data_IF_904846142351
#
_entry.id   IF_904846142351
#
_cell.length_a   1.000
_cell.length_b   1.000
_cell.length_c   1.000
_cell.angle_alpha   90.00
_cell.angle_beta   90.00
_cell.angle_gamma   90.00
#
_symmetry.space_group_name_H-M   'P 1'
#
loop_
_entity.id
_entity.type
_entity.pdbx_description
1 polymer ?
#
# COMPACT_ATOMS: atom_id res chain seq x y z
N UNK A 1 32.41 11.75 7.84
CA UNK A 1 31.34 11.45 8.61
C UNK A 1 30.41 11.14 7.66
N UNK A 2 29.37 10.19 7.47
CA UNK A 2 28.46 9.81 6.29
C UNK A 2 27.67 11.17 6.65
N UNK A 3 26.90 11.89 6.33
CA UNK A 3 25.77 12.83 6.18
C UNK A 3 24.40 12.12 6.60
N UNK A 4 23.84 12.08 7.62
CA UNK A 4 22.45 11.58 7.80
C UNK A 4 21.37 10.79 6.83
N UNK A 5 21.82 11.82 5.84
CA UNK A 5 20.58 11.74 4.74
C UNK A 5 21.58 11.07 3.52
N UNK A 6 22.37 10.94 3.75
CA UNK A 6 23.11 10.22 2.62
C UNK A 6 23.38 8.33 3.32
N UNK A 7 23.55 8.01 4.31
CA UNK A 7 23.55 7.47 5.17
C UNK A 7 21.94 6.83 4.92
N UNK A 8 20.48 7.16 5.21
CA UNK A 8 19.05 6.42 4.76
C UNK A 8 19.56 6.40 3.04
N UNK A 9 19.69 7.05 2.50
CA UNK A 9 19.38 6.96 1.22
C UNK A 9 20.43 6.22 0.50
N UNK A 10 21.53 5.30 1.06
CA UNK A 10 22.40 3.98 1.09
C UNK A 10 21.89 3.01 1.49
N UNK A 11 21.21 2.88 2.61
CA UNK A 11 20.31 1.83 2.80
C UNK A 11 19.18 1.57 1.91
N UNK A 12 18.34 2.62 1.92
CA UNK A 12 17.14 2.86 0.83
C UNK A 12 17.38 1.75 -0.36
N UNK A 13 18.54 2.63 -1.12
CA UNK A 13 19.30 1.80 -2.32
C UNK A 13 19.34 0.44 -2.08
N UNK A 14 19.86 -0.11 -0.94
CA UNK A 14 20.35 -1.28 -0.91
C UNK A 14 19.07 -2.28 -0.39
N UNK A 15 18.21 -1.86 0.16
CA UNK A 15 16.98 -2.44 0.06
C UNK A 15 16.24 -2.26 -1.02
N UNK A 16 16.30 -1.30 -1.99
CA UNK A 16 15.80 -1.47 -3.40
C UNK A 16 16.38 -2.22 -4.39
N UNK A 17 17.51 -2.59 -4.03
CA UNK A 17 18.04 -3.59 -5.12
C UNK A 17 17.60 -4.88 -4.65
N UNK A 18 17.37 -5.45 -3.78
CA UNK A 18 17.09 -7.09 -3.42
C UNK A 18 15.34 -6.66 -4.48
N UNK A 19 15.26 -7.63 -5.62
CA UNK A 19 13.84 -7.88 -5.45
C UNK A 19 12.58 -8.24 -4.77
N UNK A 20 11.80 -7.43 -4.74
CA UNK A 20 10.25 -7.48 -3.76
C UNK A 20 9.45 -7.68 -4.17
N UNK A 21 8.70 -8.74 -5.08
CA UNK A 21 7.03 -8.64 -5.89
C UNK A 21 6.43 -8.91 -4.81
N UNK A 22 5.27 -8.28 -5.07
CA UNK A 22 3.98 -8.73 -4.03
C UNK A 22 4.24 -10.04 -3.90
N UNK A 23 3.99 -11.10 -2.23
CA UNK A 23 4.18 -12.13 -2.15
C UNK A 23 5.53 -12.97 -2.67
N UNK A 24 6.41 -12.37 -2.69
CA UNK A 24 7.47 -12.44 -2.96
C UNK A 24 8.65 -12.07 -2.01
N UNK A 25 8.64 -10.93 -1.28
CA UNK A 25 9.49 -10.51 -0.46
C UNK A 25 10.09 -10.89 0.49
N UNK A 26 10.79 -12.55 0.50
CA UNK A 26 11.16 -13.23 1.64
C UNK A 26 12.75 -12.59 1.56
N UNK A 27 13.25 -12.63 0.64
CA UNK A 27 15.00 -11.98 0.26
C UNK A 27 15.23 -10.63 1.07
N UNK A 28 13.87 -9.86 0.71
CA UNK A 28 14.00 -8.26 1.19
C UNK A 28 13.58 -8.82 2.80
N UNK A 29 12.79 -9.31 3.35
CA UNK A 29 12.50 -9.76 4.26
C UNK A 29 13.67 -9.47 5.23
N UNK A 30 14.58 -11.09 4.78
CA UNK A 30 15.72 -11.41 5.60
C UNK A 30 16.96 -10.10 5.70
N UNK A 31 16.96 -9.52 4.70
CA UNK A 31 17.98 -8.15 4.72
C UNK A 31 17.56 -7.44 5.81
N UNK A 32 16.21 -6.93 5.83
CA UNK A 32 15.65 -6.16 6.96
C UNK A 32 15.72 -7.09 7.88
N UNK A 33 15.43 -7.99 8.87
CA UNK A 33 15.76 -8.97 10.07
C UNK A 33 17.09 -8.87 10.15
N UNK A 34 18.11 -9.16 9.42
CA UNK A 34 19.75 -9.00 9.14
C UNK A 34 19.76 -7.72 10.31
N UNK A 35 19.59 -6.36 9.30
CA UNK A 35 19.71 -5.14 9.92
C UNK A 35 19.07 -4.94 11.36
N UNK A 36 17.99 -5.43 11.71
CA UNK A 36 17.01 -5.14 12.76
C UNK A 36 18.37 -6.11 14.21
N UNK A 37 18.91 -7.30 13.84
CA UNK A 37 19.58 -7.47 14.49
C UNK A 37 20.33 -7.10 15.34
N UNK A 38 21.66 -6.57 13.62
CA UNK A 38 22.68 -5.51 13.67
C UNK A 38 22.57 -4.32 14.44
N UNK A 39 21.32 -3.82 14.44
CA UNK A 39 21.22 -2.31 15.03
C UNK A 39 20.63 -2.91 16.18
N UNK A 40 21.07 -4.31 17.03
CA UNK A 40 20.55 -4.56 18.18
C UNK A 40 19.05 -3.87 19.10
N UNK A 41 18.22 -4.37 18.29
CA UNK A 41 16.68 -4.20 18.68
C UNK A 41 16.03 -5.72 19.44
N UNK A 42 15.38 -5.87 20.50
CA UNK A 42 14.74 -6.64 20.85
C UNK A 42 13.87 -7.40 19.99
N UNK A 43 13.67 -8.89 20.38
CA UNK A 43 12.91 -10.05 20.12
C UNK A 43 12.25 -9.75 18.46
N UNK A 44 13.52 -9.44 17.43
CA UNK A 44 13.45 -9.62 16.25
C UNK A 44 12.93 -10.91 16.20
N UNK A 45 11.92 -10.73 15.24
CA UNK A 45 11.09 -11.97 14.75
C UNK A 45 10.79 -11.46 13.09
N UNK A 46 10.56 -12.57 12.49
CA UNK A 46 9.57 -12.83 11.05
C UNK A 46 8.26 -13.81 11.53
N UNK A 47 7.46 -13.30 11.08
CA UNK A 47 5.77 -14.09 10.58
C UNK A 47 6.02 -15.37 9.55
N UNK A 48 4.81 -15.62 9.85
CA UNK A 48 4.65 -16.61 8.82
C UNK A 48 3.97 -16.23 6.94
N UNK A 49 3.68 -15.19 7.26
CA UNK A 49 3.60 -14.45 6.09
C UNK A 49 5.04 -13.71 5.46
N UNK A 50 6.28 -13.22 6.45
CA UNK A 50 6.96 -12.97 6.41
C UNK A 50 7.17 -11.12 6.67
N UNK A 51 6.66 -10.40 6.91
CA UNK A 51 6.07 -9.54 7.98
C UNK A 51 7.88 -9.87 9.51
N UNK A 52 8.26 -8.81 9.33
CA UNK A 52 9.36 -8.53 10.40
C UNK A 52 9.48 -7.40 11.26
N UNK A 53 9.55 -7.77 12.35
CA UNK A 53 9.33 -7.41 13.61
C UNK A 53 10.75 -7.38 13.92
N UNK A 54 10.80 -5.78 14.97
CA UNK A 54 12.24 -5.23 15.75
C UNK A 54 11.68 -4.55 17.20
N UNK A 55 12.11 -4.24 18.19
CA UNK A 55 11.33 -3.75 19.57
C UNK A 55 12.36 -3.02 19.63
N UNK A 56 12.04 -1.75 19.98
CA UNK A 56 13.01 -0.56 20.73
C UNK A 56 12.36 -0.40 22.37
N UNK A 57 12.84 -1.26 22.98
CA UNK A 57 12.07 -1.34 24.28
C UNK A 57 12.44 0.15 24.91
N UNK A 58 11.19 0.89 25.73
CA UNK A 58 10.77 1.74 26.72
C UNK A 58 11.07 1.60 27.84
N UNK A 59 10.87 2.87 28.68
CA UNK A 59 11.13 2.84 30.02
C UNK A 59 10.08 2.37 31.00
N UNK A 60 9.18 1.92 30.46
CA UNK A 60 7.59 1.58 31.30
C UNK A 60 6.88 0.70 30.57
N UNK A 61 7.25 -0.63 30.47
CA UNK A 61 6.48 -1.81 29.95
C UNK A 61 5.08 -1.31 30.27
N UNK A 62 4.17 -0.67 30.90
CA UNK A 62 3.00 -0.58 30.87
C UNK A 62 1.99 0.85 30.09
N UNK A 63 2.94 1.35 29.89
CA UNK A 63 3.00 2.04 28.27
C UNK A 63 2.58 1.63 27.47
N UNK A 64 1.28 1.73 26.45
CA UNK A 64 1.01 1.29 24.84
C UNK A 64 2.25 1.36 24.01
N UNK A 65 2.37 0.34 23.55
CA UNK A 65 3.62 0.60 22.42
C UNK A 65 2.78 1.77 21.30
N UNK A 66 4.06 2.40 20.46
CA UNK A 66 3.69 2.52 19.20
C UNK A 66 4.09 1.70 18.39
N UNK A 67 3.34 1.47 17.40
CA UNK A 67 3.76 0.67 16.02
C UNK A 67 3.99 1.29 14.64
N UNK A 68 4.86 0.70 14.22
CA UNK A 68 5.58 1.74 13.22
C UNK A 68 5.96 0.96 11.39
N UNK A 69 5.13 1.18 10.59
CA UNK A 69 5.27 0.08 9.65
C UNK A 69 5.94 0.67 8.09
N UNK A 70 6.43 0.00 7.71
CA UNK A 70 6.55 0.55 5.90
C UNK A 70 6.83 -0.68 5.65
N UNK A 71 5.81 -1.00 3.96
CA UNK A 71 5.98 -2.05 3.55
C UNK A 71 6.95 -2.62 2.44
N UNK A 72 7.43 -4.06 2.49
CA UNK A 72 8.46 -4.58 1.84
C UNK A 72 8.82 -4.80 0.27
N UNK A 73 7.67 -5.03 0.13
CA UNK A 73 6.96 -5.31 -1.70
C UNK A 73 6.91 -4.02 -2.50
N UNK A 74 7.12 -4.45 -3.68
CA UNK A 74 6.38 -3.30 -4.89
C UNK A 74 5.77 -3.91 -5.70
N UNK A 75 5.56 -3.20 -6.95
CA UNK A 75 4.37 -4.13 -8.24
C UNK A 75 5.21 -4.29 -8.97
N UNK A 76 6.90 -4.44 -9.03
CA UNK A 76 7.77 -4.60 -10.04
C UNK A 76 7.81 -6.37 -9.75
N UNK A 77 7.85 -7.18 -11.34
CA UNK A 77 8.09 -8.13 -11.24
C UNK A 77 9.81 -8.26 -11.16
N UNK A 78 10.01 -9.47 -10.99
CA UNK A 78 11.12 -10.14 -10.20
C UNK A 78 12.41 -9.83 -11.40
N UNK A 79 12.35 -9.91 -12.05
CA UNK A 79 13.02 -9.48 -13.58
C UNK A 79 13.33 -7.99 -14.04
N UNK A 80 12.61 -6.97 -13.15
CA UNK A 80 13.01 -5.54 -13.67
C UNK A 80 14.69 -5.50 -13.44
N UNK A 81 14.66 -4.42 -14.24
CA UNK A 81 15.57 -3.47 -13.84
C UNK A 81 15.64 -2.65 -13.19
N UNK A 82 16.27 -3.10 -11.62
CA UNK A 82 16.37 -2.27 -10.90
C UNK A 82 17.69 -1.30 -10.55
N UNK A 83 18.47 -0.83 -11.82
CA UNK A 83 18.91 0.20 -11.91
C UNK A 83 18.82 1.40 -11.58
N UNK A 84 19.68 2.18 -10.55
CA UNK A 84 19.68 3.25 -9.87
C UNK A 84 20.58 4.23 -10.75
N UNK A 85 19.72 5.81 -10.84
CA UNK A 85 20.47 6.84 -11.13
C UNK A 85 20.57 7.99 -10.18
N UNK A 86 21.63 8.23 -9.69
CA UNK A 86 21.82 9.68 -9.13
C UNK A 86 21.89 10.86 -9.47
N UNK A 87 21.24 11.94 -9.48
CA UNK A 87 21.54 13.07 -9.59
C UNK A 87 22.01 13.85 -8.43
N UNK A 88 22.33 15.66 -8.73
CA UNK A 88 22.19 15.72 -7.66
C UNK A 88 21.31 15.89 -6.22
N UNK A 89 20.21 16.21 -6.52
CA UNK A 89 18.76 16.14 -6.30
C UNK A 89 17.98 15.34 -5.94
N UNK A 90 18.28 13.90 -7.01
CA UNK A 90 17.25 12.85 -6.86
C UNK A 90 17.91 12.00 -7.31
N UNK A 91 17.09 10.97 -6.98
CA UNK A 91 17.49 9.44 -7.17
C UNK A 91 16.05 8.65 -7.98
N UNK A 92 16.88 7.83 -9.01
CA UNK A 92 15.66 7.27 -9.77
C UNK A 92 15.95 5.72 -9.69
N UNK A 93 14.81 5.40 -9.06
CA UNK A 93 14.98 3.73 -9.42
C UNK A 93 13.38 3.45 -9.09
N UNK A 94 12.81 2.21 -9.77
CA UNK A 94 11.79 1.29 -9.64
C UNK A 94 11.84 1.39 -8.13
N UNK A 95 10.26 1.41 -7.24
CA UNK A 95 10.42 1.21 -6.35
C UNK A 95 11.43 1.84 -4.72
N UNK A 96 12.24 2.68 -5.40
CA UNK A 96 12.98 3.83 -4.34
C UNK A 96 12.00 4.38 -3.35
N UNK A 97 11.20 5.10 -4.23
CA UNK A 97 9.85 5.90 -3.49
C UNK A 97 9.12 5.14 -2.42
N UNK A 98 8.45 3.90 -3.14
CA UNK A 98 7.37 3.12 -2.53
C UNK A 98 7.89 1.72 -2.58
N UNK A 99 8.52 1.39 -1.52
CA UNK A 99 8.70 1.76 -0.59
C UNK A 99 9.93 1.95 0.25
N UNK A 100 11.14 1.90 -0.41
CA UNK A 100 11.61 1.38 -0.13
C UNK A 100 13.07 2.51 1.11
N UNK A 101 12.78 3.93 0.73
CA UNK A 101 12.81 4.76 1.27
C UNK A 101 12.46 5.10 2.64
N UNK A 102 11.25 4.09 2.90
CA UNK A 102 9.82 4.23 4.00
C UNK A 102 10.61 3.06 4.82
N UNK A 103 10.75 1.89 4.36
CA UNK A 103 11.54 0.70 5.16
C UNK A 103 13.00 1.33 5.16
N UNK A 104 13.52 2.31 5.19
CA UNK A 104 14.77 2.99 5.43
C UNK A 104 14.29 3.88 6.36
N UNK A 105 13.58 4.82 6.08
CA UNK A 105 13.08 5.87 7.26
C UNK A 105 12.53 5.03 9.00
N UNK A 106 12.92 4.07 8.75
CA UNK A 106 12.41 2.75 10.18
C UNK A 106 13.87 2.83 11.11
N UNK A 107 14.99 2.52 10.03
CA UNK A 107 15.96 2.96 10.94
C UNK A 107 16.54 4.08 10.89
N UNK A 108 16.09 5.45 10.10
CA UNK A 108 16.68 6.13 10.16
C UNK A 108 15.78 7.13 11.36
N UNK A 109 14.63 6.74 11.77
CA UNK A 109 14.02 6.77 13.08
C UNK A 109 14.80 6.43 14.38
N UNK A 110 15.53 4.70 14.23
CA UNK A 110 15.98 4.06 15.42
C UNK A 110 17.55 5.20 15.82
N UNK A 111 18.10 5.72 14.57
CA UNK A 111 19.48 5.99 14.69
C UNK A 111 19.58 7.60 15.46
N UNK A 112 18.42 8.36 14.64
CA UNK A 112 18.18 9.47 15.29
C UNK A 112 17.73 9.46 16.89
N UNK A 113 16.63 9.02 17.04
CA UNK A 113 16.67 8.74 18.77
C UNK A 113 18.06 8.39 19.32
N UNK A 114 18.76 7.31 18.92
CA UNK A 114 19.94 7.28 19.39
C UNK A 114 20.84 7.85 19.50
N UNK A 115 21.26 8.99 18.41
CA UNK A 115 22.32 9.87 18.30
C UNK A 115 21.76 11.16 19.23
N UNK A 116 20.32 11.64 19.51
CA UNK A 116 19.71 12.27 20.33
C UNK A 116 19.64 11.91 21.97
N UNK A 117 20.06 10.65 21.93
CA UNK A 117 20.03 10.06 23.36
C UNK A 117 18.42 10.14 23.93
N UNK A 118 17.15 9.82 23.31
CA UNK A 118 16.30 10.07 23.17
C UNK A 118 15.42 8.74 23.51
N UNK A 119 15.34 8.55 24.95
CA UNK A 119 14.64 7.50 25.45
C UNK A 119 13.35 7.65 25.88
N UNK A 120 12.43 6.68 25.10
CA UNK A 120 10.79 6.96 24.98
C UNK A 120 10.56 6.31 26.67
N UNK A 121 8.74 6.95 26.91
CA UNK A 121 8.59 6.47 27.57
C UNK A 121 7.81 4.45 27.75
N UNK A 122 7.16 4.26 26.16
CA UNK A 122 6.54 3.11 26.16
C UNK A 122 7.42 2.14 24.87
N UNK A 123 6.75 1.52 24.82
CA UNK A 123 7.73 0.68 23.47
C UNK A 123 7.81 1.43 22.30
N UNK A 124 8.44 0.92 21.22
CA UNK A 124 8.30 1.02 19.67
C UNK A 124 8.93 0.28 18.87
N UNK A 125 7.75 -0.60 18.22
CA UNK A 125 7.88 -1.57 17.42
C UNK A 125 7.87 -1.00 16.15
N UNK A 126 9.03 -1.51 15.17
CA UNK A 126 9.17 -1.32 14.22
C UNK A 126 9.19 -2.49 13.23
N UNK A 127 7.82 -2.42 12.59
CA UNK A 127 7.36 -3.54 11.39
C UNK A 127 7.79 -3.46 9.93
N UNK A 128 8.56 -4.25 9.43
CA UNK A 128 8.67 -4.31 8.18
C UNK A 128 7.63 -5.21 7.29
N UNK A 129 6.56 -4.84 6.75
CA UNK A 129 5.40 -6.03 6.68
C UNK A 129 5.33 -5.69 5.35
N UNK A 130 4.34 -7.16 4.57
CA UNK A 130 4.51 -7.50 3.34
C UNK A 130 2.80 -7.74 2.56
N UNK A 131 3.09 -7.76 1.32
CA UNK A 131 1.57 -7.65 0.73
C UNK A 131 0.73 -6.40 0.64
N UNK A 132 1.15 -5.36 0.87
CA UNK A 132 0.51 -3.82 0.70
C UNK A 132 0.18 -3.56 -0.55
N UNK A 133 0.96 -4.10 -1.99
CA UNK A 133 0.67 -3.83 -2.95
C UNK A 133 -0.49 -4.93 -3.47
N UNK A 134 -1.31 -4.08 -4.67
CA UNK A 134 -2.20 -5.00 -5.56
C UNK A 134 -3.21 -5.97 -5.00
N UNK A 135 -2.67 -7.42 -5.54
CA UNK A 135 -3.21 -8.35 -4.83
C UNK A 135 -2.94 -9.07 -3.48
N UNK A 136 -1.84 -8.64 -3.02
CA UNK A 136 -1.14 -8.41 -1.76
C UNK A 136 -2.59 -8.19 -0.39
N UNK A 137 -3.20 -7.30 -1.13
CA UNK A 137 -4.56 -7.26 -0.16
C UNK A 137 -4.54 -6.77 1.40
N UNK A 138 -3.39 -6.55 1.29
CA UNK A 138 -3.26 -5.94 2.94
C UNK A 138 -2.82 -6.70 4.04
N UNK A 139 -2.41 -8.24 3.99
CA UNK A 139 -2.32 -9.57 4.74
C UNK A 139 -1.49 -9.12 5.79
N UNK A 140 -0.37 -8.43 5.40
CA UNK A 140 0.61 -8.44 6.14
C UNK A 140 0.34 -7.60 7.41
N UNK A 141 -0.08 -6.64 6.77
CA UNK A 141 -0.96 -5.54 7.82
C UNK A 141 -2.10 -5.89 8.75
N UNK A 142 -2.99 -7.04 7.85
CA UNK A 142 -4.04 -8.03 8.85
C UNK A 142 -3.40 -8.53 9.77
N UNK A 143 -2.47 -9.47 9.57
CA UNK A 143 -1.74 -9.70 10.49
C UNK A 143 -0.83 -8.87 11.71
N UNK A 144 -0.48 -7.89 11.46
CA UNK A 144 0.06 -7.05 12.12
C UNK A 144 -0.49 -6.61 13.57
N UNK A 145 -1.91 -5.89 12.95
CA UNK A 145 -3.24 -5.45 13.69
C UNK A 145 -3.42 -6.70 14.33
N UNK A 146 -3.64 -7.72 14.07
CA UNK A 146 -3.87 -9.28 14.45
C UNK A 146 -3.14 -9.17 16.08
N UNK A 147 -1.86 -9.36 15.86
CA UNK A 147 -0.76 -9.40 16.52
C UNK A 147 -0.74 -7.94 17.43
N UNK A 148 -1.41 -7.10 17.47
CA UNK A 148 -0.70 -6.25 18.43
C UNK A 148 -2.48 -6.00 18.93
N UNK A 149 -3.36 -5.83 18.40
CA UNK A 149 -4.85 -5.55 18.53
C UNK A 149 -4.68 -3.76 19.20
N UNK A 150 -5.67 -4.01 19.86
CA UNK A 150 -6.43 -1.96 19.83
C UNK A 150 -5.22 -1.55 21.26
N UNK A 151 -4.27 -1.91 21.83
CA UNK A 151 -3.92 -1.71 22.90
C UNK A 151 -2.20 -1.09 22.15
N UNK A 152 -2.46 -0.57 21.53
CA UNK A 152 -1.70 0.35 21.33
C UNK A 152 -1.45 2.21 21.18
N UNK A 153 -0.62 2.72 21.08
CA UNK A 153 -0.77 4.15 21.22
C UNK A 153 -1.41 4.88 19.39
N UNK A 154 -0.66 3.93 18.43
CA UNK A 154 -0.91 4.25 17.68
C UNK A 154 -0.64 3.51 16.73
N UNK A 155 -0.57 3.07 15.17
CA UNK A 155 -0.06 2.24 13.91
C UNK A 155 0.29 3.87 12.77
N UNK A 156 1.31 3.85 13.04
CA UNK A 156 2.44 4.94 12.22
C UNK A 156 2.46 4.17 10.83
N UNK A 157 2.19 4.67 9.97
CA UNK A 157 2.22 3.71 8.47
C UNK A 157 2.82 5.00 7.93
N UNK A 158 4.77 4.38 7.33
CA UNK A 158 5.67 5.51 6.42
C UNK A 158 5.45 4.93 4.97
N UNK A 159 5.05 5.79 4.37
CA UNK A 159 5.06 5.84 2.93
C UNK A 159 6.04 6.63 2.64
N UNK A 160 7.06 6.30 1.75
CA UNK A 160 8.41 7.54 1.27
C UNK A 160 8.04 8.72 0.65
N UNK A 161 6.80 8.71 -0.70
CA UNK A 161 6.09 9.62 -1.23
C UNK A 161 5.46 10.45 -0.55
N UNK A 162 4.89 10.19 0.81
CA UNK A 162 3.34 10.93 1.32
C UNK A 162 4.19 12.50 2.08
N UNK A 163 5.60 13.01 1.81
CA UNK A 163 5.72 14.17 2.73
C UNK A 163 4.19 14.99 2.53
N UNK A 164 4.83 15.97 3.66
CA UNK A 164 3.61 17.11 3.86
C UNK A 164 2.18 16.33 3.22
N UNK A 165 1.96 15.41 3.75
CA UNK A 165 0.23 14.62 3.46
C UNK A 165 0.70 13.65 5.05
N UNK A 166 -0.81 14.32 5.35
CA UNK A 166 -1.52 13.39 6.03
C UNK A 166 -2.76 12.33 5.81
N UNK A 167 -2.36 11.09 5.88
CA UNK A 167 -3.55 10.25 5.54
C UNK A 167 -4.14 9.69 6.74
N UNK A 168 -5.36 10.02 7.36
CA UNK A 168 -5.71 9.98 8.11
C UNK A 168 -7.28 9.03 7.42
N UNK A 169 -7.49 8.86 6.34
CA UNK A 169 -9.28 8.42 5.79
C UNK A 169 -8.39 7.49 4.99
N UNK A 170 -9.22 6.01 4.83
CA UNK A 170 -9.02 5.14 4.17
C UNK A 170 -9.87 5.07 2.72
N UNK A 171 -9.52 4.93 2.05
CA UNK A 171 -10.16 4.62 0.78
C UNK A 171 -10.41 2.95 0.67
N UNK A 172 -11.83 2.47 0.95
CA UNK A 172 -12.34 1.32 0.56
C UNK A 172 -12.31 1.05 -1.15
N UNK A 173 -11.97 -0.51 -1.14
CA UNK A 173 -11.23 -1.19 -2.29
C UNK A 173 -11.84 -2.49 -2.50
N UNK A 174 -12.38 -2.68 -3.60
CA UNK A 174 -12.92 -3.69 -4.04
C UNK A 174 -12.77 -4.33 -5.53
N UNK A 175 -12.08 -5.30 -5.70
CA UNK A 175 -11.72 -5.97 -6.66
C UNK A 175 -12.59 -7.41 -7.37
N UNK A 176 -12.90 -7.48 -8.51
CA UNK A 176 -13.19 -8.77 -8.98
C UNK A 176 -12.37 -9.33 -10.39
N UNK A 177 -12.32 -10.70 -10.41
CA UNK A 177 -12.22 -11.16 -11.84
C UNK A 177 -13.30 -11.97 -12.15
N UNK A 178 -13.53 -11.30 -13.47
CA UNK A 178 -14.89 -11.75 -13.86
C UNK A 178 -14.27 -12.64 -15.21
N UNK A 179 -14.86 -13.66 -15.37
CA UNK A 179 -14.38 -14.90 -16.13
C UNK A 179 -16.10 -15.53 -17.27
N UNK A 180 -15.88 -15.15 -18.36
CA UNK A 180 -16.29 -15.62 -19.08
C UNK A 180 -16.80 -16.99 -20.22
N UNK A 181 -17.30 -17.79 -19.88
CA UNK A 181 -17.06 -19.37 -20.36
C UNK A 181 -18.28 -19.47 -21.38
N UNK A 182 -17.63 -19.94 -22.60
CA UNK A 182 -19.27 -20.19 -23.64
C UNK A 182 -18.33 -21.11 -24.45
N UNK A 183 -19.23 -21.95 -25.46
CA UNK A 183 -18.93 -23.49 -25.88
C UNK A 183 -17.76 -23.31 -26.81
N UNK A 184 -17.27 -22.30 -27.46
CA UNK A 184 -16.11 -21.76 -28.27
C UNK A 184 -17.20 -22.01 -29.44
N UNK A 185 -15.93 -21.88 -31.02
CA UNK A 185 -16.21 -22.24 -32.14
C UNK A 185 -15.51 -22.46 -33.35
N UNK A 186 -15.41 -22.07 -34.50
CA UNK A 186 -15.30 -21.48 -35.80
C UNK A 186 -15.85 -20.69 -35.88
N UNK A 187 -15.16 -19.51 -36.24
CA UNK A 187 -15.55 -18.13 -36.77
C UNK A 187 -16.77 -17.95 -37.91
N UNK A 188 -16.45 -19.18 -38.57
CA UNK A 188 -17.66 -18.90 -39.93
C UNK A 188 -18.74 -20.32 -39.55
N UNK A 189 -18.44 -21.46 -39.25
CA UNK A 189 -19.07 -22.77 -39.11
C UNK A 189 -20.36 -22.17 -38.27
N UNK A 190 -19.80 -21.70 -37.06
CA UNK A 190 -20.60 -21.32 -35.81
C UNK A 190 -20.95 -20.11 -35.43
N UNK A 191 -20.48 -19.33 -37.08
CA UNK A 191 -21.20 -17.90 -36.48
C UNK A 191 -22.62 -17.40 -36.16
N UNK A 192 -22.75 -16.75 -35.09
CA UNK A 192 -24.27 -16.60 -34.70
C UNK A 192 -23.98 -17.11 -32.74
N UNK A 193 -23.20 -18.29 -32.58
CA UNK A 193 -22.48 -18.22 -31.07
C UNK A 193 -21.87 -17.43 -30.59
N UNK A 194 -22.19 -17.70 -29.14
CA UNK A 194 -21.66 -16.28 -28.54
C UNK A 194 -20.22 -17.04 -28.52
N UNK A 195 -19.29 -15.90 -28.24
CA UNK A 195 -17.86 -15.26 -28.31
C UNK A 195 -17.45 -15.00 -26.75
N UNK A 196 -16.81 -15.34 -26.05
CA UNK A 196 -16.77 -14.97 -24.57
C UNK A 196 -15.88 -13.87 -24.73
N UNK A 197 -14.65 -13.37 -25.78
CA UNK A 197 -14.50 -11.67 -25.79
C UNK A 197 -15.17 -10.60 -26.07
N UNK A 198 -16.66 -11.37 -26.83
CA UNK A 198 -17.60 -10.47 -27.28
C UNK A 198 -18.78 -9.96 -25.67
N UNK A 199 -18.85 -11.21 -25.37
CA UNK A 199 -19.32 -11.09 -24.11
C UNK A 199 -18.91 -10.17 -22.79
N UNK A 200 -17.67 -10.27 -22.91
CA UNK A 200 -16.94 -9.30 -21.74
C UNK A 200 -16.94 -7.92 -21.90
N UNK A 201 -16.70 -7.57 -23.36
CA UNK A 201 -16.10 -6.29 -24.02
C UNK A 201 -17.89 -5.80 -23.82
N UNK A 202 -18.50 -6.28 -23.87
CA UNK A 202 -20.54 -6.02 -24.08
C UNK A 202 -20.36 -4.95 -22.63
N UNK A 203 -20.07 -6.32 -21.47
CA UNK A 203 -20.73 -6.02 -19.98
C UNK A 203 -19.40 -4.89 -19.78
N UNK A 204 -17.95 -4.74 -20.08
CA UNK A 204 -16.97 -3.99 -19.64
C UNK A 204 -17.77 -2.38 -20.24
N UNK A 205 -18.35 -2.26 -21.16
CA UNK A 205 -18.98 -1.34 -22.05
C UNK A 205 -19.68 -0.59 -20.65
N UNK A 206 -20.89 -1.84 -20.61
CA UNK A 206 -22.14 -1.13 -19.47
C UNK A 206 -21.59 -0.92 -18.19
N UNK A 207 -20.84 -1.86 -17.47
CA UNK A 207 -20.00 -1.25 -16.67
C UNK A 207 -19.40 0.37 -16.29
N UNK A 208 -18.33 0.35 -17.20
CA UNK A 208 -18.21 1.97 -17.37
C UNK A 208 -18.84 2.63 -17.56
N UNK A 209 -20.13 2.14 -17.95
CA UNK A 209 -21.47 3.67 -18.51
C UNK A 209 -22.21 3.74 -16.71
N UNK A 210 -21.78 3.20 -15.78
CA UNK A 210 -22.39 3.27 -14.77
C UNK A 210 -22.50 4.89 -14.19
N UNK A 211 -22.87 5.79 -13.49
CA UNK A 211 -22.73 6.60 -13.10
C UNK A 211 -21.96 6.95 -12.19
N UNK A 212 -20.78 7.34 -11.64
CA UNK A 212 -20.23 7.36 -10.41
C UNK A 212 -20.01 8.92 -9.65
N UNK A 213 -20.52 8.93 -8.62
CA UNK A 213 -20.14 10.66 -7.66
C UNK A 213 -18.78 11.16 -7.63
N UNK A 214 -18.54 12.52 -7.89
CA UNK A 214 -17.42 13.31 -8.01
C UNK A 214 -17.70 13.47 -6.28
N UNK A 215 -18.27 13.37 -5.31
CA UNK A 215 -18.77 13.69 -3.68
C UNK A 215 -19.36 12.57 -2.62
N UNK A 216 -18.88 12.16 -2.82
CA UNK A 216 -17.23 11.24 -2.02
C UNK A 216 -16.71 10.81 -3.56
N UNK A 217 -15.44 11.31 -3.73
CA UNK A 217 -14.85 10.75 -5.00
C UNK A 217 -14.63 9.17 -4.85
N UNK A 218 -15.41 8.51 -6.24
CA UNK A 218 -15.44 7.33 -6.38
C UNK A 218 -15.01 6.95 -7.87
N UNK A 219 -14.52 5.67 -8.35
CA UNK A 219 -14.26 5.25 -8.99
C UNK A 219 -14.11 3.84 -9.81
N UNK A 220 -14.52 3.33 -10.82
CA UNK A 220 -14.36 2.12 -11.39
C UNK A 220 -13.75 2.09 -12.68
N UNK A 221 -12.51 1.46 -12.69
CA UNK A 221 -11.30 0.61 -13.80
C UNK A 221 -11.55 -0.89 -14.01
N UNK A 222 -11.05 -1.23 -15.00
CA UNK A 222 -11.05 -2.32 -15.78
C UNK A 222 -9.51 -2.05 -16.18
N UNK A 223 -8.76 -2.68 -15.61
CA UNK A 223 -7.57 -2.58 -15.77
C UNK A 223 -6.43 -4.03 -16.57
N UNK A 224 -7.35 -5.02 -16.75
CA UNK A 224 -6.79 -5.92 -16.91
C UNK A 224 -7.52 -6.71 -17.95
N UNK A 225 -7.77 -6.81 -19.02
CA UNK A 225 -8.60 -7.68 -20.13
C UNK A 225 -7.85 -9.02 -20.70
N UNK A 226 -8.06 -10.50 -20.80
CA UNK A 226 -7.35 -11.34 -21.62
C UNK A 226 -8.73 -12.22 -22.12
N UNK A 227 -8.26 -12.68 -23.62
CA UNK A 227 -9.08 -13.91 -24.38
C UNK A 227 -9.24 -14.50 -25.27
N UNK A 228 -9.87 -15.45 -25.89
CA UNK A 228 -9.59 -15.83 -27.12
C UNK A 228 -7.83 -16.58 -27.35
N UNK A 229 -8.15 -17.10 -28.71
CA UNK A 229 -6.61 -18.10 -28.93
C UNK A 229 -6.06 -17.61 -30.46
N UNK A 230 -7.44 -17.64 -31.40
CA UNK A 230 -6.73 -17.35 -32.63
C UNK A 230 -7.69 -16.07 -33.41
N UNK A 231 -7.68 -15.56 -34.26
CA UNK A 231 -8.34 -14.53 -35.12
C UNK A 231 -9.68 -15.36 -35.60
N UNK A 232 -9.53 -16.73 -35.69
CA UNK A 232 -10.73 -17.38 -36.86
C UNK A 232 -11.85 -17.89 -35.84
N UNK A 233 -11.67 -17.93 -34.33
CA UNK A 233 -12.28 -18.34 -33.02
C UNK A 233 -13.19 -17.97 -32.46
N UNK A 234 -14.31 -18.82 -32.05
CA UNK A 234 -14.79 -18.08 -31.02
C UNK A 234 -14.64 -18.41 -30.07
N UNK A 235 -14.19 -17.06 -28.87
CA UNK A 235 -13.38 -17.45 -27.88
C UNK A 235 -14.09 -18.27 -26.52
N UNK A 236 -13.83 -19.26 -26.16
CA UNK A 236 -14.14 -20.18 -25.50
C UNK A 236 -14.19 -19.70 -24.13
N UNK A 237 -13.15 -18.64 -23.52
CA UNK A 237 -13.09 -18.18 -22.09
C UNK A 237 -12.26 -16.58 -22.84
N UNK A 238 -12.99 -15.97 -21.82
CA UNK A 238 -12.16 -14.79 -21.37
C UNK A 238 -12.60 -13.63 -20.37
N UNK A 239 -11.65 -12.57 -19.92
CA UNK A 239 -11.93 -12.32 -18.64
C UNK A 239 -11.22 -11.06 -18.18
N UNK A 240 -12.04 -10.44 -17.25
CA UNK A 240 -11.08 -9.07 -17.30
C UNK A 240 -11.07 -8.85 -15.43
N UNK A 241 -10.52 -7.96 -14.78
CA UNK A 241 -10.10 -7.66 -13.46
C UNK A 241 -10.48 -6.12 -13.50
N UNK A 242 -11.49 -6.00 -12.45
CA UNK A 242 -12.51 -4.87 -12.52
C UNK A 242 -12.06 -4.38 -10.76
N UNK A 243 -11.69 -2.97 -10.49
CA UNK A 243 -11.38 -2.33 -9.42
C UNK A 243 -12.23 -0.92 -9.42
N UNK A 244 -12.59 -1.41 -7.62
CA UNK A 244 -13.85 -0.61 -7.81
C UNK A 244 -13.33 0.34 -6.50
N UNK A 245 -13.51 1.76 -6.42
CA UNK A 245 -12.85 2.28 -4.76
C UNK A 245 -13.70 3.84 -4.85
N UNK A 246 -13.76 3.72 -3.31
CA UNK A 246 -14.74 4.81 -3.14
C UNK A 246 -14.31 4.95 -1.76
N UNK A 247 -14.16 6.67 -1.46
CA UNK A 247 -14.04 7.62 0.01
C UNK A 247 -15.35 7.06 1.11
N UNK A 248 -16.23 6.48 0.73
CA UNK A 248 -17.39 6.04 1.34
C UNK A 248 -17.75 4.77 1.22
N UNK A 249 -18.06 3.87 2.20
CA UNK A 249 -18.18 2.55 2.33
C UNK A 249 -19.39 2.03 1.58
N UNK A 250 -20.46 2.99 2.04
CA UNK A 250 -22.08 2.97 1.68
C UNK A 250 -22.57 3.20 0.00
N UNK A 251 -21.42 4.09 -0.70
CA UNK A 251 -21.39 4.03 -2.05
C UNK A 251 -20.76 3.40 -2.45
N UNK A 252 -19.47 2.46 -2.26
CA UNK A 252 -18.54 1.27 -2.72
C UNK A 252 -19.49 0.25 -2.58
N UNK A 253 -20.06 -0.31 -1.39
CA UNK A 253 -20.93 -1.23 -1.75
C UNK A 253 -22.20 -1.58 -2.34
N UNK A 254 -22.85 0.24 -2.74
CA UNK A 254 -24.03 -0.25 -3.61
C UNK A 254 -23.33 -0.06 -5.23
N UNK A 255 -22.39 0.03 -5.50
CA UNK A 255 -21.28 0.74 -6.70
C UNK A 255 -20.55 -1.18 -6.63
N UNK A 256 -20.76 -1.85 -5.58
CA UNK A 256 -20.28 -3.26 -6.20
C UNK A 256 -21.50 -4.16 -6.20
N UNK A 257 -22.57 -3.84 -5.61
CA UNK A 257 -23.79 -4.29 -6.11
C UNK A 257 -24.62 -4.04 -7.51
N UNK A 258 -24.76 -2.81 -7.65
CA UNK A 258 -24.62 -2.34 -8.81
C UNK A 258 -23.95 -3.35 -10.13
N UNK A 259 -22.48 -3.90 -9.72
CA UNK A 259 -21.92 -4.38 -10.66
C UNK A 259 -22.15 -5.56 -10.72
N UNK A 260 -22.19 -6.54 -9.68
CA UNK A 260 -22.85 -7.70 -9.60
C UNK A 260 -23.96 -7.72 -10.46
N UNK A 261 -24.98 -7.52 -9.99
CA UNK A 261 -26.22 -6.91 -10.59
C UNK A 261 -26.19 -7.27 -12.53
N UNK A 262 -25.53 -6.36 -12.57
CA UNK A 262 -25.11 -6.59 -14.22
C UNK A 262 -24.59 -7.61 -14.50
N UNK A 263 -23.64 -7.81 -14.31
CA UNK A 263 -22.67 -9.22 -14.46
C UNK A 263 -23.72 -10.58 -14.53
N UNK A 264 -24.49 -10.35 -13.40
CA UNK A 264 -25.73 -11.69 -13.49
C UNK A 264 -26.61 -11.96 -14.32
N UNK A 265 -27.05 -10.10 -15.06
CA UNK A 265 -28.02 -10.36 -16.12
C UNK A 265 -27.51 -10.41 -17.33
N UNK A 266 -26.26 -10.33 -17.61
CA UNK A 266 -25.11 -10.78 -18.78
C UNK A 266 -25.29 -11.97 -18.87
N UNK A 267 -25.65 -12.75 -18.15
CA UNK A 267 -25.65 -14.48 -18.02
C UNK A 267 -26.74 -14.86 -19.24
N UNK A 268 -26.25 -15.90 -19.96
CA UNK A 268 -26.87 -16.44 -20.64
C UNK A 268 -27.15 -17.97 -20.90
N UNK A 269 -28.16 -18.61 -21.26
CA UNK A 269 -27.94 -19.75 -21.76
C UNK A 269 -27.09 -20.79 -21.96
N UNK A 270 -26.02 -19.93 -22.92
CA UNK A 270 -24.75 -20.33 -23.98
C UNK A 270 -23.96 -19.79 -23.04
N UNK A 271 -23.67 -18.40 -21.97
CA UNK A 271 -23.02 -17.63 -21.65
C UNK A 271 -22.76 -18.00 -19.77
N UNK A 272 -21.69 -18.34 -19.63
CA UNK A 272 -21.89 -18.24 -18.04
C UNK A 272 -20.39 -16.91 -17.46
N UNK A 273 -20.70 -16.74 -16.45
CA UNK A 273 -20.18 -15.95 -15.61
C UNK A 273 -19.53 -16.79 -14.47
N UNK A 274 -18.08 -16.59 -13.59
CA UNK A 274 -17.38 -17.06 -13.09
C UNK A 274 -17.33 -15.77 -12.34
N UNK A 275 -16.88 -14.93 -11.02
CA UNK A 275 -16.93 -13.74 -10.17
C UNK A 275 -16.15 -14.41 -9.26
N UNK A 276 -14.94 -13.89 -9.20
CA UNK A 276 -13.92 -14.31 -7.85
C UNK A 276 -14.07 -12.95 -7.51
N UNK A 277 -13.73 -13.06 -6.18
CA UNK A 277 -13.64 -11.15 -5.42
C UNK A 277 -11.96 -11.56 -5.38
N UNK A 278 -11.09 -10.92 -5.96
CA UNK A 278 -9.32 -10.82 -5.71
C UNK A 278 -8.74 -9.98 -5.23
N UNK A 279 -9.60 -8.85 -4.57
CA UNK A 279 -8.96 -8.08 -3.32
C UNK A 279 -10.19 -7.15 -2.52
N UNK A 280 -10.19 -7.04 -1.09
CA UNK A 280 -11.01 -6.49 -0.91
C UNK A 280 -10.09 -5.65 0.21
N UNK A 281 -9.89 -4.07 0.04
CA UNK A 281 -9.46 -3.31 1.41
C UNK A 281 -10.59 -2.45 1.91
N UNK A 282 -10.73 -2.52 3.39
CA UNK A 282 -11.68 -2.22 4.22
C UNK A 282 -10.96 -0.55 4.37
N UNK A 283 -12.57 0.39 4.27
CA UNK A 283 -12.70 2.02 4.26
C UNK A 283 -12.35 2.04 5.79
N UNK A 284 -11.46 2.96 6.56
CA UNK A 284 -11.72 3.82 8.15
C UNK A 284 -11.43 4.87 7.85
N UNK A 285 -12.15 5.86 8.72
CA UNK A 285 -10.72 7.07 9.07
C UNK A 285 -10.80 7.39 10.51
N UNK A 286 -10.10 8.50 11.08
CA UNK A 286 -9.80 9.23 12.05
C UNK A 286 -10.24 10.76 11.83
N UNK A 287 -10.94 11.08 13.10
CA UNK A 287 -11.11 12.71 12.92
C UNK A 287 -10.26 13.84 12.63
N UNK A 288 -10.02 14.42 11.94
CA UNK A 288 -9.16 15.23 11.67
C UNK A 288 -9.20 16.21 12.46
N UNK A 289 -9.55 16.35 13.66
CA UNK A 289 -9.54 17.05 14.86
C UNK A 289 -8.50 15.86 16.28
N UNK A 290 -8.80 14.56 15.90
CA UNK A 290 -7.99 13.99 16.54
C UNK A 290 -6.56 14.52 17.18
N UNK A 291 -6.21 13.79 18.26
CA UNK A 291 -5.10 14.43 19.25
C UNK A 291 -3.69 14.36 18.30
N UNK A 292 -3.50 12.96 17.96
CA UNK A 292 -2.56 12.40 17.04
C UNK A 292 -2.31 12.87 15.47
N UNK A 293 -3.61 13.47 14.54
CA UNK A 293 -3.58 14.47 13.71
C UNK A 293 -3.37 15.31 13.84
N UNK A 294 -3.77 16.12 14.82
CA UNK A 294 -3.14 17.56 15.19
C UNK A 294 -1.46 17.63 15.75
N UNK A 295 -1.41 16.57 16.51
CA UNK A 295 0.26 16.64 16.49
C UNK A 295 0.95 16.05 15.20
N UNK A 296 0.87 15.50 14.00
CA UNK A 296 0.98 15.19 12.74
C UNK A 296 1.07 16.56 12.29
N UNK A 297 0.06 17.05 11.96
CA UNK A 297 -0.36 18.42 11.31
C UNK A 297 1.08 19.63 12.46
N UNK A 298 1.34 19.43 13.40
CA UNK A 298 2.32 20.22 14.19
C UNK A 298 3.69 19.70 13.48
N UNK A 299 3.81 18.77 13.89
CA UNK A 299 5.02 18.31 12.86
C UNK A 299 5.67 18.50 12.22
N UNK A 300 4.65 18.68 10.79
CA UNK A 300 4.91 19.14 9.52
C UNK A 300 5.30 20.49 9.47
N UNK A 301 4.33 21.20 10.19
CA UNK A 301 4.71 22.69 10.61
C UNK A 301 5.98 23.26 11.13
N UNK A 302 6.28 22.48 11.87
CA UNK A 302 7.67 22.65 12.83
C UNK A 302 9.00 22.46 11.68
N UNK A 303 8.90 21.82 10.57
CA UNK A 303 9.67 21.77 9.68
C UNK A 303 9.46 22.64 8.49
N UNK A 304 8.38 23.35 8.72
CA UNK A 304 8.38 24.56 7.60
C UNK A 304 7.56 23.95 6.32
N UNK A 305 6.66 23.02 6.53
CA UNK A 305 6.59 22.47 5.50
C UNK A 305 4.41 22.63 5.68
N UNK A 306 4.12 22.86 4.14
CA UNK A 306 2.46 22.82 4.44
C UNK A 306 1.54 21.55 4.07
N UNK A 307 0.39 21.68 4.87
CA UNK A 307 -0.16 20.29 5.49
C UNK A 307 -1.25 19.92 4.07
N UNK A 308 -1.35 18.62 3.75
CA UNK A 308 -2.89 18.79 2.84
C UNK A 308 -2.80 16.93 3.44
N UNK A 309 -4.29 17.27 3.93
CA UNK A 309 -5.28 16.31 4.39
C UNK A 309 -6.04 15.22 3.11
N UNK A 310 -5.47 14.00 3.16
CA UNK A 310 -5.48 13.40 2.19
C UNK A 310 -6.47 11.99 2.64
N UNK A 311 -6.77 10.84 1.51
CA UNK A 311 -7.35 10.00 1.36
C UNK A 311 -6.49 9.20 0.86
N UNK A 312 -6.39 8.13 0.87
CA UNK A 312 -5.66 7.28 0.29
C UNK A 312 -5.79 5.63 0.82
N UNK A 313 -5.54 4.36 -0.14
CA UNK A 313 -5.32 3.05 0.40
C UNK A 313 -4.08 2.56 0.06
N UNK A 314 -3.87 2.13 1.74
CA UNK A 314 -2.73 2.11 2.12
C UNK A 314 -2.45 0.93 3.46
N UNK A 315 -1.84 0.65 4.04
CA UNK A 315 -1.85 -0.23 5.37
C UNK A 315 -2.36 0.25 6.24
N UNK A 316 -2.36 1.88 6.81
CA UNK A 316 -3.31 2.18 7.54
C UNK A 316 -5.00 1.69 7.20
N UNK A 317 -5.18 1.57 6.43
CA UNK A 317 -6.82 0.95 5.94
C UNK A 317 -6.97 -0.09 7.19
N UNK A 318 -6.37 -1.04 7.27
CA UNK A 318 -6.36 -2.27 8.56
C UNK A 318 -6.98 -1.69 9.52
N UNK A 319 -5.70 -0.68 10.23
CA UNK A 319 -6.65 -0.19 11.70
C UNK A 319 -7.37 0.56 11.63
N UNK A 320 -7.28 1.66 10.60
CA UNK A 320 -8.93 2.29 10.59
C UNK A 320 -9.88 2.30 10.17
N UNK A 321 -9.95 1.10 9.74
CA UNK A 321 -11.47 0.20 9.50
C UNK A 321 -11.99 -0.27 10.80
N UNK A 322 -10.78 -0.89 11.78
CA UNK A 322 -11.62 -1.02 12.95
C UNK A 322 -10.92 -0.24 14.30
N UNK A 323 -11.35 1.04 13.45
CA UNK A 323 -11.46 2.25 14.49
C UNK A 323 -10.22 2.37 15.83
N UNK A 324 -8.66 1.91 15.35
CA UNK A 324 -8.33 1.97 16.11
C UNK A 324 -7.13 3.42 15.46
N UNK A 325 -6.27 4.35 16.42
CA UNK A 325 -5.99 5.67 15.91
C UNK A 325 -4.47 4.72 14.99
N UNK A 326 -5.24 5.34 13.48
CA UNK A 326 -4.15 5.19 12.93
C UNK A 326 -3.87 6.00 11.31
N UNK A 327 -2.35 7.11 11.08
CA UNK A 327 -2.46 7.52 9.87
C UNK A 327 -0.60 7.06 9.29
N UNK A 328 -0.61 8.38 8.06
CA UNK A 328 0.23 7.91 7.11
C UNK A 328 0.98 8.99 7.33
N UNK A 329 2.46 8.90 7.36
CA UNK A 329 3.10 10.31 6.92
C UNK A 329 4.08 9.66 6.21
N UNK A 330 5.14 10.99 5.59
CA UNK A 330 5.83 10.65 4.04
C UNK A 330 7.19 11.03 4.77
N UNK A 331 8.26 10.47 3.79
CA UNK A 331 9.50 10.89 4.32
C UNK A 331 10.17 11.86 3.44
N UNK A 332 9.64 12.09 1.98
CA UNK A 332 10.09 12.51 1.07
C UNK A 332 8.97 13.13 -0.03
N UNK A 333 9.43 13.51 -1.10
CA UNK A 333 8.74 14.22 -2.09
C UNK A 333 9.25 13.05 -3.42
N UNK A 334 8.65 13.19 -4.47
CA UNK A 334 9.03 12.52 -5.66
C UNK A 334 7.88 12.38 -6.73
N UNK A 335 8.21 11.16 -7.57
CA UNK A 335 6.88 10.61 -8.64
C UNK A 335 7.29 9.42 -8.92
N UNK A 336 6.52 9.12 -10.01
CA UNK A 336 6.29 7.85 -11.14
C UNK A 336 6.08 6.80 -9.96
N UNK A 337 5.48 6.58 -8.88
CA UNK A 337 5.09 6.03 -8.40
C UNK A 337 4.13 4.47 -9.28
N UNK A 338 4.98 3.37 -9.51
CA UNK A 338 4.68 2.21 -10.39
C UNK A 338 4.82 2.06 -11.53
N UNK A 339 5.67 3.01 -11.60
CA UNK A 339 6.56 3.50 -12.98
C UNK A 339 8.25 2.74 -12.97
N UNK A 340 8.54 1.99 -13.53
CA UNK A 340 10.53 2.10 -13.97
C UNK A 340 10.99 3.57 -14.00
N UNK A 341 10.37 4.65 -13.94
CA UNK A 341 10.84 6.24 -13.88
C UNK A 341 10.54 6.60 -12.50
N UNK A 342 10.37 6.10 -11.60
CA UNK A 342 9.85 6.30 -10.27
C UNK A 342 11.66 6.76 -9.64
N UNK A 343 10.76 7.90 -8.56
CA UNK A 343 12.32 9.03 -8.40
C UNK A 343 11.96 9.60 -6.95
N UNK A 344 12.96 9.55 -6.04
CA UNK A 344 12.63 10.74 -5.11
C UNK A 344 13.26 11.56 -5.24
N UNK A 345 13.25 12.98 -4.83
CA UNK A 345 13.73 14.20 -3.82
C UNK A 345 14.67 13.94 -2.69
N UNK A 346 16.13 14.27 -2.93
CA UNK A 346 17.15 13.97 -1.86
C UNK A 346 17.00 14.77 -0.73
N UNK A 347 16.87 16.75 -1.61
CA UNK A 347 16.85 17.52 -0.57
C UNK A 347 15.84 17.38 0.79
N UNK A 348 14.48 17.03 0.40
CA UNK A 348 13.27 16.74 1.94
C UNK A 348 13.86 15.68 3.26
N UNK A 349 14.58 14.97 2.49
CA UNK A 349 14.63 13.91 3.33
C UNK A 349 15.15 14.26 4.87
N UNK A 350 15.93 14.71 5.13
CA UNK A 350 15.86 15.79 6.24
C UNK A 350 14.62 16.24 6.91
N UNK A 351 14.21 16.70 6.20
CA UNK A 351 12.48 17.48 6.72
C UNK A 351 11.55 16.56 7.49
N UNK A 352 11.76 15.43 6.23
CA UNK A 352 10.61 14.34 6.65
C UNK A 352 11.21 13.46 7.69
N UNK A 353 12.49 13.11 7.95
CA UNK A 353 12.84 12.44 9.09
C UNK A 353 12.76 13.28 10.24
N UNK A 354 12.96 14.38 10.15
CA UNK A 354 12.64 15.69 11.43
C UNK A 354 11.44 15.49 11.67
N UNK A 355 10.10 15.20 10.67
CA UNK A 355 8.78 15.28 11.57
C UNK A 355 8.44 13.83 11.98
N UNK A 356 9.08 13.05 11.11
CA UNK A 356 8.62 11.24 11.79
C UNK A 356 9.25 11.14 13.23
N UNK A 357 10.26 11.90 13.70
CA UNK A 357 11.17 11.89 15.16
C UNK A 357 10.51 12.22 16.05
N UNK A 358 9.81 13.77 15.41
CA UNK A 358 9.16 14.77 16.44
C UNK A 358 7.53 14.14 16.91
N UNK A 359 7.07 13.78 16.08
CA UNK A 359 5.80 12.42 15.75
C UNK A 359 6.29 11.62 16.80
N UNK A 360 7.09 11.22 16.68
CA UNK A 360 7.50 9.45 17.49
C UNK A 360 7.68 9.74 18.81
N UNK A 361 8.83 11.01 19.11
CA UNK A 361 8.93 11.46 20.47
C UNK A 361 7.33 12.29 20.91
N UNK A 362 6.91 13.00 20.57
CA UNK A 362 5.68 13.74 21.40
C UNK A 362 4.51 12.65 21.47
N UNK A 363 4.45 11.36 20.76
CA UNK A 363 3.59 10.61 21.12
C UNK A 363 3.40 9.80 22.48
N UNK A 364 4.47 10.17 23.52
CA UNK A 364 4.77 9.46 25.00
C UNK A 364 4.75 10.49 25.56
N UNK A 365 4.75 11.70 25.26
CA UNK A 365 4.38 12.94 26.19
C UNK A 365 3.42 13.05 26.64
#
# INVERSE_FOLDING_TARGET
>A
MDNFPDRLLELAIQIQQIPAPTLAEGPRGDFVRGRFIEEGLKEVSMDSLGNVYGCLPGKNKKTSPLIISAHLDTVFPEKTNLAVNKESDKVSAPGIGDNSIGVAALFGILWLLRERGIELTGDVWFVADVCEEGLGDLRGMKAVVDHFGANVLAYLVVEGLALGHIYHRAIGVRRYRVTAHTAGGHSWSDYGQPSAVHEIAALVTQLAAIPLPRTPRTTLNVGVMTGGTSVNTLAAEASFDLDLRSEDLSVLAGLAKTAEELISTAAKPEVHFDVEVIGQRPAGEMSAHHPLVKLAETCLHEQGLDVTFTSGSTDANVPLSRGMPALVLGVTTGGGAHTTHEYIDTAPIEQGMGQLLMFVESCFR
#
